data_IF_640963545314
#
_entry.id   IF_640963545314
#
_cell.length_a   1.000
_cell.length_b   1.000
_cell.length_c   1.000
_cell.angle_alpha   90.00
_cell.angle_beta   90.00
_cell.angle_gamma   90.00
#
_symmetry.space_group_name_H-M   'P 1'
#
loop_
_entity.id
_entity.type
_entity.pdbx_description
1 polymer ?
#
# COMPACT_ATOMS: atom_id res chain seq x y z
N UNK A 1 7.23 -34.72 12.47
CA UNK A 1 7.60 -33.21 12.52
C UNK A 1 8.28 -32.41 13.53
N UNK A 2 9.34 -32.82 13.28
CA UNK A 2 10.41 -32.11 14.18
C UNK A 2 12.17 -31.63 13.88
N UNK A 3 12.46 -31.78 12.69
CA UNK A 3 13.56 -31.74 11.98
C UNK A 3 13.91 -30.01 11.60
N UNK A 4 12.65 -29.50 11.45
CA UNK A 4 12.95 -27.68 10.52
C UNK A 4 13.05 -26.98 11.56
N UNK A 5 13.20 -27.28 12.73
CA UNK A 5 13.71 -26.21 14.02
C UNK A 5 14.92 -26.58 14.32
N UNK A 6 15.27 -27.91 14.45
CA UNK A 6 16.88 -27.89 14.53
C UNK A 6 18.08 -27.54 14.20
N UNK A 7 17.09 -27.52 12.97
CA UNK A 7 18.54 -27.19 11.73
C UNK A 7 17.96 -25.42 11.20
N UNK A 8 17.09 -24.43 11.97
CA UNK A 8 17.08 -23.11 11.64
C UNK A 8 17.75 -22.20 12.76
N UNK A 9 18.56 -21.59 11.90
CA UNK A 9 19.30 -20.61 13.02
C UNK A 9 18.30 -19.43 13.56
N UNK A 10 17.44 -19.08 12.92
CA UNK A 10 16.16 -18.14 13.60
C UNK A 10 15.37 -18.74 14.32
N UNK A 11 15.17 -20.24 15.04
CA UNK A 11 14.78 -20.28 15.63
C UNK A 11 15.81 -21.00 16.79
N UNK A 12 16.79 -21.38 16.79
CA UNK A 12 17.80 -21.68 17.56
C UNK A 12 18.14 -20.15 18.20
N UNK A 13 18.33 -19.32 17.65
CA UNK A 13 18.66 -17.86 18.10
C UNK A 13 17.72 -17.59 19.35
N UNK A 14 16.11 -17.50 18.69
CA UNK A 14 14.70 -16.97 19.27
C UNK A 14 15.26 -18.12 20.33
N UNK A 15 15.07 -19.15 20.52
CA UNK A 15 14.96 -20.28 22.04
C UNK A 15 16.09 -19.84 22.62
N UNK A 16 17.32 -19.80 22.37
CA UNK A 16 18.53 -19.03 23.22
C UNK A 16 18.24 -17.76 23.88
N UNK A 17 17.75 -16.44 23.25
CA UNK A 17 17.37 -15.50 23.35
C UNK A 17 16.16 -15.16 24.48
N UNK A 18 15.25 -15.73 24.83
CA UNK A 18 14.41 -15.86 25.49
C UNK A 18 13.46 -17.40 25.75
N UNK A 19 12.45 -17.53 26.85
CA UNK A 19 11.49 -18.64 27.32
C UNK A 19 10.93 -18.87 26.75
N UNK A 20 11.01 -19.38 25.07
CA UNK A 20 10.42 -19.95 24.09
C UNK A 20 9.81 -21.47 24.53
N UNK A 21 8.60 -21.24 24.30
CA UNK A 21 8.04 -22.76 24.50
C UNK A 21 8.85 -23.51 22.52
N UNK A 22 8.48 -24.85 22.53
CA UNK A 22 8.84 -25.42 21.39
C UNK A 22 7.98 -25.01 20.47
N UNK A 23 7.00 -25.29 20.53
CA UNK A 23 5.84 -24.60 19.51
C UNK A 23 5.90 -23.06 19.34
N UNK A 24 6.57 -22.48 19.61
CA UNK A 24 6.56 -21.25 19.23
C UNK A 24 8.27 -21.17 18.93
N UNK A 25 9.00 -21.56 19.30
CA UNK A 25 10.43 -21.85 18.21
C UNK A 25 10.00 -22.42 16.90
N UNK A 26 8.93 -23.26 16.62
CA UNK A 26 8.44 -23.73 15.17
C UNK A 26 8.31 -22.80 14.49
N UNK A 27 7.64 -21.57 15.28
CA UNK A 27 7.07 -20.08 14.25
C UNK A 27 8.02 -19.34 14.34
N UNK A 28 8.75 -19.61 14.69
CA UNK A 28 10.57 -18.68 14.23
C UNK A 28 10.93 -19.18 12.72
N UNK A 29 11.31 -20.95 12.88
CA UNK A 29 11.66 -21.44 11.72
C UNK A 29 10.94 -21.01 10.46
N UNK A 30 9.57 -20.81 10.64
CA UNK A 30 8.49 -20.46 9.36
C UNK A 30 9.19 -19.47 8.51
N UNK A 31 9.46 -18.23 8.95
CA UNK A 31 9.88 -17.08 8.58
C UNK A 31 11.20 -16.23 8.33
N UNK A 32 12.34 -17.60 8.52
CA UNK A 32 13.63 -18.02 8.17
C UNK A 32 13.87 -17.04 6.77
N UNK A 33 15.07 -16.25 6.66
CA UNK A 33 14.92 -15.15 5.82
C UNK A 33 13.80 -13.92 5.87
N UNK A 34 13.14 -13.96 6.77
CA UNK A 34 12.10 -12.77 6.51
C UNK A 34 12.54 -12.09 7.74
N UNK A 35 13.55 -11.05 7.72
CA UNK A 35 14.20 -10.63 9.23
C UNK A 35 13.20 -9.28 9.78
N UNK A 36 12.41 -9.05 8.56
CA UNK A 36 11.37 -7.97 9.19
C UNK A 36 10.66 -8.79 9.69
N UNK A 37 9.48 -10.12 9.73
CA UNK A 37 8.81 -10.62 9.92
C UNK A 37 9.50 -11.29 11.29
N UNK A 38 10.74 -11.74 11.33
CA UNK A 38 11.60 -12.07 12.60
C UNK A 38 11.63 -10.91 13.84
N UNK A 39 11.94 -9.84 13.04
CA UNK A 39 12.22 -8.73 14.21
C UNK A 39 11.15 -8.44 14.55
N UNK A 40 9.83 -8.39 14.02
CA UNK A 40 8.32 -8.44 14.57
C UNK A 40 7.85 -9.56 15.53
N UNK A 41 8.33 -10.37 15.28
CA UNK A 41 8.04 -11.70 16.05
C UNK A 41 9.19 -11.46 17.42
N UNK A 42 10.27 -11.04 17.63
CA UNK A 42 10.97 -11.11 18.61
C UNK A 42 10.38 -10.13 19.44
N UNK A 43 10.01 -9.24 18.68
CA UNK A 43 9.34 -7.83 19.65
C UNK A 43 8.13 -8.32 20.37
N UNK A 44 6.92 -9.20 19.46
CA UNK A 44 6.10 -9.58 19.94
C UNK A 44 6.16 -10.34 21.12
N UNK A 45 7.27 -11.55 20.81
CA UNK A 45 7.18 -11.92 22.01
C UNK A 45 7.89 -11.72 23.27
N UNK A 46 8.68 -10.34 23.74
CA UNK A 46 9.14 -9.66 24.84
C UNK A 46 8.19 -9.17 25.67
N UNK A 47 7.06 -8.87 25.18
CA UNK A 47 5.73 -8.78 26.04
C UNK A 47 5.12 -9.60 26.40
N UNK A 48 4.97 -9.81 27.71
CA UNK A 48 4.01 -11.13 28.10
C UNK A 48 2.46 -10.73 27.45
N UNK A 49 1.98 -11.82 26.76
CA UNK A 49 0.64 -12.18 26.10
C UNK A 49 1.23 -13.29 24.94
N UNK A 50 0.24 -13.83 25.18
CA UNK A 50 0.07 -14.76 24.07
C UNK A 50 0.22 -14.24 22.23
N UNK A 51 0.33 -13.24 22.29
CA UNK A 51 0.16 -12.13 21.17
C UNK A 51 0.99 -12.96 19.72
N UNK A 52 1.58 -14.03 19.89
CA UNK A 52 2.53 -14.53 18.48
C UNK A 52 1.29 -15.65 18.04
N UNK A 53 0.16 -16.09 18.66
CA UNK A 53 -0.79 -16.14 18.05
C UNK A 53 -1.63 -15.71 16.90
N UNK A 54 -1.37 -14.61 17.17
CA UNK A 54 -2.50 -13.55 16.40
C UNK A 54 -1.41 -12.91 15.12
N UNK A 55 -0.30 -12.59 15.69
CA UNK A 55 0.73 -12.27 14.81
C UNK A 55 1.07 -12.99 13.51
N UNK A 56 1.27 -14.34 13.95
CA UNK A 56 1.97 -14.73 12.95
C UNK A 56 0.81 -15.57 11.97
N UNK A 57 -0.55 -15.57 12.11
CA UNK A 57 -1.23 -16.03 10.84
C UNK A 57 -1.40 -14.63 10.24
N UNK A 58 -1.53 -13.36 10.82
CA UNK A 58 -1.23 -11.86 9.92
C UNK A 58 0.36 -11.87 9.19
N UNK A 59 0.91 -12.27 9.65
CA UNK A 59 2.46 -12.02 8.63
C UNK A 59 2.32 -12.78 7.60
N UNK A 60 1.44 -14.07 7.85
CA UNK A 60 1.35 -15.31 6.67
C UNK A 60 0.39 -14.67 5.79
N UNK A 61 -0.63 -13.79 5.77
CA UNK A 61 -1.43 -12.91 5.38
C UNK A 61 -0.71 -11.76 4.47
N UNK A 62 0.04 -10.86 4.98
CA UNK A 62 1.33 -9.78 4.49
C UNK A 62 2.02 -10.69 3.41
N UNK A 63 2.35 -11.73 4.08
CA UNK A 63 3.31 -12.05 2.34
C UNK A 63 2.35 -12.82 1.76
N UNK A 64 1.81 -13.42 1.79
CA UNK A 64 0.63 -13.93 0.54
C UNK A 64 0.25 -13.13 -0.07
N UNK A 65 -0.45 -11.36 0.74
CA UNK A 65 -0.55 -10.11 -0.03
C UNK A 65 0.37 -9.25 -0.79
N UNK A 66 1.87 -9.98 -0.41
CA UNK A 66 3.05 -8.92 -0.84
C UNK A 66 3.11 -9.82 -2.01
N UNK A 67 3.30 -11.43 -2.00
CA UNK A 67 3.38 -12.10 -2.82
C UNK A 67 3.00 -12.15 -4.06
N UNK A 68 1.64 -11.41 -4.13
CA UNK A 68 0.03 -11.59 -5.44
C UNK A 68 0.07 -10.00 -5.54
N UNK A 69 0.80 -8.89 -4.88
CA UNK A 69 1.07 -7.38 -5.16
C UNK A 69 2.47 -7.84 -6.32
N UNK A 70 3.58 -8.39 -5.91
CA UNK A 70 4.40 -8.80 -6.50
C UNK A 70 4.02 -9.26 -7.98
N UNK A 71 3.13 -10.16 -8.18
CA UNK A 71 2.81 -10.87 -9.26
C UNK A 71 1.92 -10.35 -10.32
N UNK A 72 0.99 -9.42 -9.83
CA UNK A 72 -0.19 -8.72 -10.63
C UNK A 72 1.05 -7.38 -11.00
N UNK A 73 2.25 -6.63 -10.01
CA UNK A 73 2.95 -5.70 -10.68
C UNK A 73 4.11 -6.23 -11.48
N UNK A 74 4.79 -7.55 -11.47
CA UNK A 74 5.72 -8.16 -12.76
C UNK A 74 5.09 -8.48 -14.10
N UNK A 75 3.34 -8.83 -14.36
CA UNK A 75 2.29 -8.25 -15.31
C UNK A 75 2.45 -7.67 -15.81
N UNK A 76 1.85 -6.67 -15.12
CA UNK A 76 1.91 -5.13 -15.59
C UNK A 76 3.04 -4.39 -16.52
N UNK A 77 4.01 -4.56 -15.73
CA UNK A 77 5.22 -4.07 -15.99
C UNK A 77 5.96 -4.55 -17.37
N UNK A 78 5.64 -6.37 -17.24
CA UNK A 78 5.84 -7.10 -18.80
C UNK A 78 4.71 -6.71 -19.63
N UNK A 79 3.56 -6.21 -19.18
CA UNK A 79 2.60 -5.17 -20.28
C UNK A 79 3.24 -3.98 -20.63
N UNK A 80 4.23 -3.60 -20.31
CA UNK A 80 4.90 -2.13 -20.52
C UNK A 80 3.89 -0.86 -19.36
N UNK A 81 3.13 -1.31 -18.57
CA UNK A 81 2.68 -0.56 -17.50
C UNK A 81 3.19 -0.39 -16.56
N UNK A 82 3.63 1.42 -16.20
CA UNK A 82 4.07 1.61 -15.22
C UNK A 82 3.45 1.80 -13.89
N UNK A 83 4.26 0.31 -13.22
CA UNK A 83 3.44 0.46 -11.75
C UNK A 83 4.56 1.25 -10.44
N UNK A 84 3.44 2.11 -9.48
CA UNK A 84 4.15 2.92 -8.74
C UNK A 84 4.11 1.82 -7.31
N UNK A 85 4.99 2.11 -6.51
CA UNK A 85 4.58 1.51 -4.98
C UNK A 85 4.82 2.03 -4.02
N UNK A 86 4.44 3.84 -3.91
CA UNK A 86 4.39 4.45 -2.62
C UNK A 86 2.83 5.49 -2.94
N UNK A 87 1.94 5.41 -2.20
CA UNK A 87 1.03 6.59 -2.14
C UNK A 87 1.36 8.11 -2.13
N UNK A 88 2.89 8.34 -1.95
CA UNK A 88 3.26 9.78 -1.51
C UNK A 88 3.47 10.26 -2.98
N UNK A 89 3.62 9.78 -4.15
CA UNK A 89 4.25 9.82 -5.26
C UNK A 89 3.16 10.30 -6.41
N UNK A 90 2.03 10.20 -6.14
CA UNK A 90 1.30 10.03 -7.25
C UNK A 90 -0.14 10.68 -6.53
N UNK A 91 -1.21 11.15 -7.18
CA UNK A 91 -2.72 11.11 -7.42
C UNK A 91 -3.81 10.51 -8.09
N UNK A 92 -4.87 9.60 -7.56
CA UNK A 92 -5.28 9.23 -8.24
C UNK A 92 -6.21 10.08 -9.16
N UNK A 93 -6.48 8.88 -10.16
CA UNK A 93 -7.39 9.55 -11.69
C UNK A 93 -8.99 10.32 -10.56
N UNK A 94 -9.09 9.81 -10.15
CA UNK A 94 -10.46 10.16 -9.37
C UNK A 94 -10.73 11.41 -8.85
N UNK A 95 -9.08 12.28 -8.63
CA UNK A 95 -9.16 13.57 -8.16
C UNK A 95 -8.95 14.42 -9.00
N UNK A 96 -8.45 13.99 -10.04
CA UNK A 96 -8.36 15.39 -11.01
C UNK A 96 -8.74 14.74 -12.19
N UNK A 97 -8.92 16.42 -13.17
CA UNK A 97 -9.62 16.95 -14.22
C UNK A 97 -8.79 17.28 -14.73
N UNK A 98 -9.27 17.54 -16.66
CA UNK A 98 -8.39 18.73 -17.26
C UNK A 98 -9.51 19.99 -17.44
N UNK A 99 -10.69 19.60 -17.27
CA UNK A 99 -11.61 20.86 -17.58
C UNK A 99 -11.36 21.86 -16.21
N UNK A 100 -11.31 23.31 -17.93
CA UNK A 100 -11.12 24.50 -16.84
C UNK A 100 -11.80 25.09 -15.57
N UNK A 101 -11.68 25.43 -14.30
CA UNK A 101 -11.73 25.67 -13.29
C UNK A 101 -13.33 26.58 -13.49
N UNK A 102 -13.53 27.42 -14.73
CA UNK A 102 -15.29 28.23 -15.04
C UNK A 102 -15.62 27.08 -15.91
N UNK A 103 -15.65 25.72 -16.07
CA UNK A 103 -16.08 24.79 -16.82
C UNK A 103 -17.37 24.70 -16.38
N UNK A 104 -18.71 24.54 -16.79
CA UNK A 104 -19.88 24.35 -15.70
C UNK A 104 -20.01 22.68 -16.51
N UNK A 105 -19.33 21.65 -16.75
CA UNK A 105 -19.14 20.56 -16.39
C UNK A 105 -17.50 20.47 -16.66
N UNK A 106 -17.90 19.61 -15.21
CA UNK A 106 -16.27 19.26 -14.85
C UNK A 106 -15.91 17.38 -14.84
N UNK A 107 -15.90 16.36 -16.04
CA UNK A 107 -15.97 15.47 -16.08
C UNK A 107 -14.64 14.70 -15.25
N UNK A 108 -14.69 13.69 -14.48
CA UNK A 108 -13.21 13.08 -14.00
C UNK A 108 -12.63 12.11 -15.30
N UNK A 109 -11.42 12.27 -15.24
CA UNK A 109 -10.33 11.79 -16.39
C UNK A 109 -10.74 10.44 -16.54
N UNK A 110 -11.11 10.64 -17.82
CA UNK A 110 -11.16 8.90 -18.74
C UNK A 110 -9.79 7.99 -18.16
N UNK A 111 -10.04 6.75 -17.91
CA UNK A 111 -8.56 6.19 -17.73
C UNK A 111 -7.66 5.98 -18.85
N UNK A 112 -8.59 5.79 -19.83
CA UNK A 112 -8.07 5.07 -21.26
C UNK A 112 -7.30 6.05 -22.05
N UNK A 113 -7.96 7.16 -21.99
CA UNK A 113 -7.66 8.39 -23.04
C UNK A 113 -6.07 9.21 -21.83
N UNK A 114 -6.51 9.27 -20.55
CA UNK A 114 -5.34 9.04 -20.07
C UNK A 114 -4.10 8.45 -20.02
N UNK A 115 -4.18 7.11 -20.13
CA UNK A 115 -3.41 6.20 -20.57
C UNK A 115 -2.20 6.71 -21.97
N UNK A 116 -3.49 6.83 -22.68
CA UNK A 116 -2.98 7.25 -24.20
C UNK A 116 -2.27 8.53 -24.32
N UNK A 117 -2.38 9.91 -23.52
CA UNK A 117 -2.36 10.75 -23.36
C UNK A 117 -1.29 11.47 -22.35
N UNK A 118 -0.91 10.79 -21.51
CA UNK A 118 -0.65 11.76 -20.13
C UNK A 118 1.21 10.96 -19.74
N UNK A 119 2.18 10.83 -19.97
CA UNK A 119 3.25 10.75 -19.97
C UNK A 119 3.54 10.11 -18.39
N UNK A 120 2.46 10.68 -17.21
CA UNK A 120 2.46 10.68 -16.11
C UNK A 120 1.45 9.60 -15.79
N UNK A 121 1.29 9.04 -16.34
CA UNK A 121 0.58 7.65 -16.51
C UNK A 121 0.85 6.79 -15.64
N UNK A 122 0.61 6.16 -14.67
CA UNK A 122 1.05 5.01 -13.97
C UNK A 122 -0.63 4.35 -13.36
N UNK A 123 -0.11 3.39 -12.91
CA UNK A 123 -1.04 2.17 -11.77
C UNK A 123 -0.80 2.14 -10.44
N UNK A 124 -1.46 2.30 -9.49
CA UNK A 124 -0.55 1.73 -7.89
C UNK A 124 -1.87 0.60 -7.87
N UNK A 125 -1.12 -1.07 -7.59
CA UNK A 125 -1.56 -2.21 -7.17
C UNK A 125 -1.42 -2.39 -5.61
N UNK A 126 -2.81 -2.52 -5.10
CA UNK A 126 -2.89 -2.61 -3.87
C UNK A 126 -4.02 -4.07 -3.11
N UNK A 127 -3.38 -5.72 -2.84
CA UNK A 127 -4.14 -6.29 -2.41
C UNK A 127 -4.65 -5.89 -0.97
N UNK A 128 -5.63 -6.06 -0.78
CA UNK A 128 -6.71 -6.02 0.43
C UNK A 128 -7.12 -7.07 1.15
N UNK A 129 -6.42 -7.72 2.31
CA UNK A 129 -7.18 -9.09 3.11
C UNK A 129 -8.38 -9.37 3.09
N UNK A 130 -9.51 -8.40 2.36
CA UNK A 130 -10.63 -9.15 2.28
C UNK A 130 -10.99 -9.15 0.96
N UNK A 131 -10.53 -8.91 -0.07
CA UNK A 131 -10.38 -8.97 -1.70
C UNK A 131 -9.56 -10.06 -2.23
N UNK A 132 -10.06 -10.73 -3.05
CA UNK A 132 -10.08 -11.93 -3.83
C UNK A 132 -8.69 -11.57 -4.65
N UNK A 133 -9.05 -10.58 -5.54
CA UNK A 133 -8.31 -9.78 -6.60
C UNK A 133 -7.22 -8.80 -6.05
N UNK A 134 -6.65 -8.46 -6.87
CA UNK A 134 -5.16 -7.28 -6.39
C UNK A 134 -6.67 -5.71 -7.31
N UNK A 135 -6.45 -4.68 -6.16
CA UNK A 135 -7.08 -3.66 -6.80
C UNK A 135 -6.29 -2.61 -7.57
N UNK A 136 -6.27 -2.35 -8.88
CA UNK A 136 -5.54 -1.82 -9.85
C UNK A 136 -6.23 -0.41 -9.92
N UNK A 137 -5.34 0.57 -9.30
CA UNK A 137 -6.10 2.42 -9.52
C UNK A 137 -5.30 2.87 -10.35
N UNK A 138 -5.92 3.34 -11.66
CA UNK A 138 -5.19 4.26 -12.33
C UNK A 138 -4.68 5.71 -11.52
N UNK A 139 -3.58 5.83 -11.80
CA UNK A 139 -3.06 7.38 -11.25
C UNK A 139 -2.24 8.39 -11.90
N UNK A 140 -1.90 9.05 -11.59
CA UNK A 140 -1.00 10.19 -11.98
C UNK A 140 0.37 10.71 -11.46
N UNK A 141 1.55 10.58 -11.69
CA UNK A 141 2.93 10.70 -11.16
C UNK A 141 3.39 12.33 -11.67
N UNK A 142 2.38 13.14 -12.55
CA UNK A 142 2.11 14.35 -13.06
C UNK A 142 1.36 14.98 -12.87
N UNK A 143 1.30 14.92 -11.80
CA UNK A 143 -0.56 15.75 -10.99
C UNK A 143 -0.69 17.45 -11.53
N UNK A 144 0.48 17.68 -11.75
CA UNK A 144 0.54 18.94 -12.31
C UNK A 144 -0.31 19.46 -13.24
N UNK A 145 0.12 18.58 -14.12
CA UNK A 145 -0.49 18.57 -15.81
C UNK A 145 -2.25 18.85 -15.87
N UNK A 146 -2.48 18.72 -14.57
CA UNK A 146 -4.62 18.62 -13.95
C UNK A 146 -4.91 19.75 -13.32
N UNK A 147 -6.01 19.64 -13.06
CA UNK A 147 -6.68 20.27 -12.39
C UNK A 147 -7.26 19.79 -11.11
N UNK A 148 -7.15 19.88 -9.94
CA UNK A 148 -7.78 18.80 -8.59
C UNK A 148 -9.34 19.06 -9.00
N UNK A 149 -10.01 17.67 -9.36
CA UNK A 149 -10.91 18.02 -8.74
C UNK A 149 -11.67 18.12 -7.42
N UNK A 150 -12.06 19.41 -7.51
CA UNK A 150 -12.75 20.25 -5.86
C UNK A 150 -13.27 19.37 -5.02
N UNK A 151 -13.28 18.43 -4.22
CA UNK A 151 -14.20 17.50 -3.62
C UNK A 151 -15.46 18.26 -2.81
N UNK A 152 -14.85 19.93 -2.21
CA UNK A 152 -15.89 20.78 -1.79
C UNK A 152 -15.71 21.89 -2.43
N UNK A 153 -16.87 22.19 -3.07
CA UNK A 153 -17.10 24.16 -2.85
C UNK A 153 -16.81 24.98 -1.89
N UNK A 154 -15.78 25.17 -1.03
CA UNK A 154 -15.82 26.31 -0.22
C UNK A 154 -16.13 27.33 -1.30
N UNK A 155 -17.30 27.78 -1.02
CA UNK A 155 -17.47 29.72 -1.68
C UNK A 155 -16.87 30.11 -0.48
N UNK A 156 -15.46 30.74 -1.38
CA UNK A 156 -15.10 31.69 -0.40
C UNK A 156 -15.03 33.07 -1.40
N UNK A 157 -16.49 33.47 -1.63
CA UNK A 157 -16.86 34.56 -2.37
C UNK A 157 -17.67 35.43 -1.18
N UNK A 158 -17.73 35.19 0.13
CA UNK A 158 -18.47 35.95 1.18
C UNK A 158 -17.78 36.75 2.03
N UNK A 159 -16.74 37.20 1.93
CA UNK A 159 -16.43 38.69 2.70
C UNK A 159 -15.44 39.41 1.63
N UNK A 160 -15.70 40.07 0.47
CA UNK A 160 -15.38 41.51 0.35
C UNK A 160 -15.75 41.97 0.91
N UNK A 161 -14.70 42.72 1.99
CA UNK A 161 -15.18 43.84 2.92
C UNK A 161 -15.18 44.80 2.15
N UNK A 162 -16.38 45.62 2.06
CA UNK A 162 -16.11 46.92 1.19
C UNK A 162 -15.08 47.63 1.89
N UNK A 163 -14.05 48.18 0.63
CA UNK A 163 -13.42 49.28 1.00
C UNK A 163 -14.25 50.47 0.59
N UNK A 164 -14.82 50.69 1.95
CA UNK A 164 -15.06 52.79 2.14
C UNK A 164 -13.51 53.27 1.20
N UNK A 165 -13.85 54.17 0.05
CA UNK A 165 -13.14 55.39 -0.29
C UNK A 165 -14.16 55.64 -1.04
N UNK A 166 -14.28 57.02 -1.48
CA UNK A 166 -13.86 58.25 -0.53
C UNK A 166 -15.50 58.92 -0.07
#
# INVERSE_FOLDING_TARGET
>A
MTLAVAGSEAATTAAVGQPLSFDQAILFAEFEGDDGALSEMRWTAEYPHDQLIHRVPRLRMDRANAAKCAEVTAQLEADGIRVVASDGDFVSLHRLIDAAAAAGVRPELDPEAHAAACPGHAVYVKVFPWADEATITPVCTTQNAHQPLSSYGHGTDEYAVPTTGE
#
